data_IF_857279942630
#
_entry.id   IF_857279942630
#
_cell.length_a   1.000
_cell.length_b   1.000
_cell.length_c   1.000
_cell.angle_alpha   90.00
_cell.angle_beta   90.00
_cell.angle_gamma   90.00
#
_symmetry.space_group_name_H-M   'P 1'
#
loop_
_entity.id
_entity.type
_entity.pdbx_description
1 polymer ?
#
# COMPACT_ATOMS: atom_id res chain seq x y z
N UNK A 1 -4.00 68.20 20.27
CA UNK A 1 -4.32 66.71 20.76
C UNK A 1 -4.78 66.03 19.02
N UNK A 2 -3.82 65.37 18.56
CA UNK A 2 -4.53 64.89 17.61
C UNK A 2 -4.47 62.93 17.90
N UNK A 3 -5.77 62.49 18.25
CA UNK A 3 -5.42 60.95 18.27
C UNK A 3 -5.46 60.31 16.85
N UNK A 4 -4.33 59.56 16.80
CA UNK A 4 -4.11 58.67 15.76
C UNK A 4 -4.70 57.56 16.12
N UNK A 5 -5.77 57.07 15.36
CA UNK A 5 -6.06 55.54 15.56
C UNK A 5 -5.19 54.98 15.03
N UNK A 6 -4.57 53.85 15.52
CA UNK A 6 -3.50 52.75 15.04
C UNK A 6 -4.62 51.67 14.66
N UNK A 7 -5.12 51.64 13.11
CA UNK A 7 -5.55 50.31 12.48
C UNK A 7 -4.98 49.14 12.97
N UNK A 8 -5.25 47.95 13.45
CA UNK A 8 -5.11 46.77 13.54
C UNK A 8 -4.83 46.39 12.31
N UNK A 9 -3.76 45.72 12.19
CA UNK A 9 -3.30 45.00 10.57
C UNK A 9 -4.10 43.39 11.44
N UNK A 10 -4.74 43.25 10.66
CA UNK A 10 -5.44 41.46 11.21
C UNK A 10 -4.14 40.77 10.42
N UNK A 11 -3.47 40.04 11.21
CA UNK A 11 -2.48 39.18 11.33
C UNK A 11 -3.26 37.98 10.49
N UNK A 12 -2.00 37.91 9.41
CA UNK A 12 -2.77 36.15 8.71
C UNK A 12 -2.92 34.89 9.27
N UNK A 13 -4.00 34.58 9.30
CA UNK A 13 -4.32 33.35 9.80
C UNK A 13 -2.92 32.42 9.88
N UNK A 14 -2.71 31.98 11.29
CA UNK A 14 -1.50 31.25 10.96
C UNK A 14 -1.76 30.27 10.74
N UNK A 15 -1.14 29.65 9.75
CA UNK A 15 -1.13 28.48 8.54
C UNK A 15 -0.80 27.36 9.85
N UNK A 16 -1.40 26.00 9.80
CA UNK A 16 -1.18 25.40 10.79
C UNK A 16 -0.31 24.40 10.30
N UNK A 17 1.16 23.84 10.86
CA UNK A 17 2.05 23.19 10.55
C UNK A 17 1.70 21.55 10.52
N UNK A 18 2.07 20.68 10.08
CA UNK A 18 2.41 19.45 10.51
C UNK A 18 2.94 19.42 11.56
N UNK A 19 2.02 18.22 12.40
CA UNK A 19 2.79 17.85 13.59
C UNK A 19 3.78 16.87 13.59
N UNK A 20 4.86 17.20 14.99
CA UNK A 20 5.92 16.26 14.47
C UNK A 20 5.63 15.05 15.97
N UNK A 21 4.91 14.32 15.69
CA UNK A 21 4.53 13.84 16.96
C UNK A 21 4.58 11.97 16.70
N UNK A 22 4.42 11.50 15.22
CA UNK A 22 4.65 10.20 15.08
C UNK A 22 5.77 9.48 15.44
N UNK A 23 6.11 8.41 15.74
CA UNK A 23 7.06 7.41 15.86
C UNK A 23 6.89 6.24 15.06
N UNK A 24 8.15 5.40 15.50
CA UNK A 24 8.37 4.05 14.84
C UNK A 24 6.70 2.94 14.94
N UNK A 25 6.01 2.64 16.08
CA UNK A 25 4.94 2.21 16.06
C UNK A 25 3.76 2.43 15.19
N UNK A 26 3.75 3.67 15.21
CA UNK A 26 2.99 4.27 13.79
C UNK A 26 3.34 4.10 12.81
N UNK A 27 4.61 4.24 12.13
CA UNK A 27 5.29 3.71 11.34
C UNK A 27 4.85 1.94 10.52
N UNK A 28 5.22 1.47 11.38
CA UNK A 28 4.87 0.22 11.22
C UNK A 28 2.86 -0.16 11.40
N UNK A 29 2.47 0.30 11.96
CA UNK A 29 1.04 0.34 11.93
C UNK A 29 0.52 0.67 10.71
N UNK A 30 1.07 1.84 10.40
CA UNK A 30 0.92 2.48 9.17
C UNK A 30 1.18 1.36 7.26
N UNK A 31 2.03 0.81 7.78
CA UNK A 31 2.87 -0.39 6.56
C UNK A 31 1.70 -1.62 7.09
N UNK A 32 1.67 -2.05 7.96
CA UNK A 32 1.30 -3.30 8.22
C UNK A 32 -0.42 -3.05 7.88
N UNK A 33 -0.84 -2.23 8.18
CA UNK A 33 -2.41 -1.78 8.09
C UNK A 33 -2.53 -1.56 6.43
N UNK A 34 -1.32 -1.30 6.06
CA UNK A 34 -1.98 -1.00 4.24
C UNK A 34 -1.39 -2.52 3.23
N UNK A 35 -0.73 -3.10 3.47
CA UNK A 35 -0.14 -3.89 3.38
C UNK A 35 -0.88 -5.42 3.64
N UNK A 36 -1.44 -5.65 4.68
CA UNK A 36 -2.44 -6.69 4.75
C UNK A 36 -3.58 -6.68 4.83
N UNK A 37 -3.77 -6.92 3.81
CA UNK A 37 -5.50 -6.43 3.20
C UNK A 37 -6.01 -7.87 2.15
N UNK A 38 -6.67 -6.89 0.89
CA UNK A 38 -7.55 -8.43 0.03
C UNK A 38 -6.24 -9.26 -0.20
N UNK A 39 -4.87 -8.97 -1.00
CA UNK A 39 -3.90 -9.61 -1.36
C UNK A 39 -3.72 -11.13 -0.57
N UNK A 40 -3.50 -11.04 0.49
CA UNK A 40 -3.23 -12.09 1.15
C UNK A 40 -4.40 -13.40 1.22
N UNK A 41 -5.93 -12.74 0.73
CA UNK A 41 -6.71 -13.41 0.34
C UNK A 41 -6.66 -14.48 -0.96
N UNK A 42 -6.32 -13.81 -1.55
CA UNK A 42 -6.34 -14.56 -3.35
C UNK A 42 -5.25 -15.13 -3.48
N UNK A 43 -4.27 -14.43 -3.12
CA UNK A 43 -2.51 -14.62 -4.10
C UNK A 43 -2.39 -15.85 -3.93
N UNK A 44 -2.51 -16.97 -2.18
CA UNK A 44 -2.37 -18.04 -2.18
C UNK A 44 -3.01 -19.07 -2.79
N UNK A 45 -4.42 -19.07 -3.19
CA UNK A 45 -4.65 -19.83 -4.38
C UNK A 45 -4.38 -19.57 -6.06
N UNK A 46 -3.76 -18.34 -5.75
CA UNK A 46 -3.06 -17.90 -7.56
C UNK A 46 -1.83 -18.92 -7.78
N UNK A 47 -0.76 -18.89 -6.63
CA UNK A 47 0.23 -19.43 -6.34
C UNK A 47 0.42 -20.59 -6.49
N UNK A 48 -0.21 -21.04 -5.69
CA UNK A 48 -0.72 -22.71 -5.31
C UNK A 48 -1.63 -23.12 -7.02
N UNK A 49 -2.37 -22.44 -7.47
CA UNK A 49 -2.71 -23.00 -9.27
C UNK A 49 -1.44 -23.36 -9.66
N UNK A 50 -0.49 -21.85 -10.34
CA UNK A 50 0.72 -22.27 -11.09
C UNK A 50 2.20 -22.90 -10.22
N UNK A 51 1.90 -22.91 -9.26
CA UNK A 51 2.91 -23.68 -8.41
C UNK A 51 2.27 -24.92 -7.05
N UNK A 52 1.75 -25.98 -7.71
CA UNK A 52 1.53 -26.89 -6.87
C UNK A 52 1.96 -28.17 -6.13
N UNK A 53 3.33 -26.89 -5.58
CA UNK A 53 4.39 -27.72 -4.93
C UNK A 53 4.63 -26.80 -3.61
N UNK A 54 4.56 -27.69 -2.54
CA UNK A 54 4.41 -27.24 -1.08
C UNK A 54 5.94 -26.30 -1.11
N UNK A 55 6.98 -26.84 -1.27
CA UNK A 55 8.43 -26.24 -1.06
C UNK A 55 8.27 -24.84 -2.22
N UNK A 56 8.00 -25.16 -2.93
CA UNK A 56 7.98 -24.09 -4.14
C UNK A 56 6.57 -22.92 -3.86
N UNK A 57 5.67 -23.53 -3.53
CA UNK A 57 4.76 -22.12 -3.01
C UNK A 57 5.15 -21.38 -1.50
N UNK A 58 6.00 -22.30 -0.54
CA UNK A 58 6.87 -21.26 0.35
C UNK A 58 7.89 -20.75 0.17
N UNK A 59 8.39 -21.20 -0.85
CA UNK A 59 9.58 -20.40 -1.33
C UNK A 59 9.44 -19.44 -2.18
N UNK A 60 8.33 -19.55 -2.63
CA UNK A 60 8.10 -18.13 -4.01
C UNK A 60 8.00 -16.82 -2.55
N UNK A 61 6.72 -17.40 -1.27
CA UNK A 61 6.44 -15.83 -0.39
C UNK A 61 8.19 -15.82 0.39
N UNK A 62 9.02 -16.81 0.32
CA UNK A 62 10.36 -16.35 1.07
C UNK A 62 10.91 -15.60 -0.02
N UNK A 63 11.01 -15.73 -1.32
CA UNK A 63 11.95 -15.10 -2.52
C UNK A 63 11.26 -13.42 -2.41
N UNK A 64 9.54 -13.32 -2.41
CA UNK A 64 9.14 -12.07 -2.27
C UNK A 64 9.25 -11.20 -1.03
N UNK A 65 9.50 -11.94 0.11
CA UNK A 65 10.06 -11.28 1.27
C UNK A 65 11.65 -10.84 1.31
N UNK A 66 12.41 -11.48 0.80
CA UNK A 66 13.50 -11.25 0.66
C UNK A 66 13.72 -9.85 -0.19
N UNK A 67 13.07 -9.90 -1.80
CA UNK A 67 13.13 -8.65 -2.68
C UNK A 67 12.63 -7.59 -1.59
N UNK A 68 11.43 -7.57 -0.72
CA UNK A 68 11.30 -6.76 -0.17
C UNK A 68 12.18 -6.27 1.06
N UNK A 69 12.85 -6.90 1.67
CA UNK A 69 13.71 -6.75 2.32
C UNK A 69 15.04 -5.70 1.41
N UNK A 70 15.49 -6.21 0.49
CA UNK A 70 16.30 -5.70 -0.28
C UNK A 70 16.49 -4.79 -0.69
N UNK A 71 14.82 -4.00 -1.21
CA UNK A 71 13.90 -2.42 -1.27
C UNK A 71 14.14 -1.74 0.18
N UNK A 72 13.70 -2.57 1.21
CA UNK A 72 13.93 -1.48 2.38
C UNK A 72 14.98 -0.95 2.68
N UNK A 73 15.63 -2.07 2.39
CA UNK A 73 17.47 -0.85 2.78
C UNK A 73 17.53 -0.05 2.33
N UNK A 74 17.24 0.16 0.74
CA UNK A 74 17.50 1.42 -0.31
C UNK A 74 16.59 2.46 0.43
N UNK A 75 15.30 2.10 0.82
CA UNK A 75 14.25 2.92 1.25
C UNK A 75 14.33 3.43 2.26
N UNK A 76 14.90 3.12 3.48
CA UNK A 76 15.53 3.16 4.73
C UNK A 76 16.24 4.25 4.34
N UNK A 77 17.22 4.03 3.52
CA UNK A 77 18.32 5.37 3.45
C UNK A 77 17.81 6.55 2.85
N UNK A 78 16.96 6.51 2.13
CA UNK A 78 16.31 7.55 1.30
C UNK A 78 15.50 8.55 2.35
N UNK A 79 14.49 7.90 3.12
CA UNK A 79 13.23 8.07 4.03
C UNK A 79 14.39 9.19 5.21
N UNK A 80 15.43 8.46 6.03
CA UNK A 80 16.42 8.72 6.79
C UNK A 80 16.92 9.76 6.39
N UNK A 81 17.45 9.98 5.25
CA UNK A 81 18.65 11.24 4.65
C UNK A 81 17.60 12.46 4.00
N UNK A 82 16.35 11.67 3.47
CA UNK A 82 15.45 12.94 2.57
C UNK A 82 13.93 13.04 4.09
N UNK A 83 13.97 13.38 5.38
CA UNK A 83 12.80 13.17 5.62
C UNK A 83 11.88 14.04 5.82
N UNK A 84 10.84 14.37 4.36
CA UNK A 84 9.66 14.85 3.94
C UNK A 84 8.65 14.70 3.78
N UNK A 85 7.73 14.75 4.18
CA UNK A 85 6.37 13.85 3.67
C UNK A 85 5.70 13.80 1.96
N UNK A 86 5.46 12.69 1.99
CA UNK A 86 4.75 12.97 0.65
C UNK A 86 5.66 11.20 -0.08
N UNK A 87 6.02 10.82 0.47
CA UNK A 87 6.67 9.63 0.43
C UNK A 87 7.71 9.21 -0.92
N UNK A 88 7.59 8.62 -1.81
CA UNK A 88 9.05 8.07 -3.20
C UNK A 88 8.87 9.47 -3.73
N UNK A 89 7.67 10.46 -3.80
CA UNK A 89 7.85 11.66 -4.81
C UNK A 89 9.30 12.64 -4.13
N UNK A 90 9.70 12.75 -2.77
CA UNK A 90 10.34 13.26 -2.94
C UNK A 90 12.11 13.25 -2.87
N UNK A 91 12.15 11.71 -3.05
CA UNK A 91 13.36 11.03 -3.51
C UNK A 91 13.89 10.87 -5.04
N UNK A 92 12.62 10.27 -5.91
CA UNK A 92 12.72 11.20 -7.02
C UNK A 92 12.97 12.44 -8.00
N UNK A 93 11.93 13.23 -7.15
CA UNK A 93 12.34 14.79 -7.60
C UNK A 93 13.39 15.03 -7.09
N UNK A 94 14.37 14.72 -5.63
CA UNK A 94 15.50 15.24 -5.54
C UNK A 94 16.70 14.67 -6.55
N UNK A 95 16.23 13.56 -6.91
CA UNK A 95 17.28 12.73 -7.58
C UNK A 95 17.13 13.01 -9.29
N UNK A 96 16.17 13.27 -9.77
CA UNK A 96 15.73 13.20 -11.46
C UNK A 96 15.43 14.03 -11.77
N UNK A 97 14.85 15.24 -10.72
CA UNK A 97 14.22 16.35 -11.51
C UNK A 97 12.20 16.72 -11.26
N UNK A 98 11.74 17.30 -11.25
CA UNK A 98 10.67 17.97 -11.13
C UNK A 98 9.91 17.08 -11.59
N UNK A 99 9.95 16.72 -13.34
CA UNK A 99 9.05 15.87 -13.82
C UNK A 99 9.01 14.40 -13.57
N UNK A 100 10.66 13.79 -12.82
CA UNK A 100 10.27 12.60 -12.68
C UNK A 100 9.81 12.70 -11.40
N UNK A 101 9.69 13.17 -10.37
CA UNK A 101 8.52 14.16 -9.14
C UNK A 101 7.66 13.89 -9.03
N UNK A 102 7.18 14.47 -10.57
CA UNK A 102 5.45 14.55 -10.52
C UNK A 102 5.17 13.23 -11.05
N UNK A 103 5.91 12.72 -11.84
CA UNK A 103 5.52 11.24 -12.44
C UNK A 103 4.98 10.47 -11.30
N UNK A 104 5.83 10.30 -10.29
CA UNK A 104 6.25 9.18 -8.97
C UNK A 104 4.44 9.77 -8.30
N UNK A 105 5.11 10.80 -7.54
CA UNK A 105 3.61 11.51 -6.70
C UNK A 105 2.17 11.48 -7.54
N UNK A 106 1.95 11.81 -8.81
CA UNK A 106 1.03 11.85 -9.62
C UNK A 106 0.27 10.64 -9.38
N UNK A 107 1.32 9.35 -10.15
CA UNK A 107 0.69 7.64 -10.41
C UNK A 107 0.54 7.34 -8.50
N UNK A 108 1.37 7.88 -7.82
CA UNK A 108 1.34 6.93 -6.38
C UNK A 108 -0.13 7.68 -5.56
N UNK A 109 -0.67 8.85 -5.77
CA UNK A 109 -1.52 9.61 -5.45
C UNK A 109 -2.97 9.04 -5.84
N UNK A 110 -2.80 8.64 -7.51
CA UNK A 110 -4.11 8.21 -8.15
C UNK A 110 -3.85 6.58 -7.70
N UNK A 111 -2.67 5.89 -7.72
CA UNK A 111 -3.22 4.58 -7.09
C UNK A 111 -3.25 4.26 -5.86
N UNK A 112 -3.16 5.28 -4.65
CA UNK A 112 -3.49 5.68 -3.02
C UNK A 112 -4.87 5.66 -2.79
N UNK A 113 -5.69 6.54 -4.21
CA UNK A 113 -7.10 6.82 -3.85
C UNK A 113 -7.70 5.79 -4.70
N UNK A 114 -7.23 5.00 -5.50
CA UNK A 114 -7.57 3.69 -6.41
C UNK A 114 -7.71 2.70 -5.28
N UNK A 115 -6.71 2.29 -4.38
CA UNK A 115 -6.75 1.46 -3.29
C UNK A 115 -7.72 1.49 -2.23
N UNK A 116 -7.94 2.91 -2.03
CA UNK A 116 -8.60 2.80 -0.58
C UNK A 116 -10.39 2.62 -1.53
N UNK A 117 -10.68 3.10 -2.42
CA UNK A 117 -11.87 2.70 -3.32
C UNK A 117 -12.10 1.00 -3.31
N UNK A 118 -10.99 0.13 -3.96
CA UNK A 118 -10.99 -0.79 -4.49
C UNK A 118 -11.13 -1.81 -2.87
N UNK A 119 -10.43 -1.59 -2.07
CA UNK A 119 -10.72 -1.93 -0.69
C UNK A 119 -12.30 -1.57 0.11
N UNK A 120 -12.64 -0.67 -0.11
CA UNK A 120 -13.93 -0.47 0.24
C UNK A 120 -14.76 -0.76 -0.81
N UNK A 121 -14.69 -1.31 -1.77
CA UNK A 121 -15.76 -2.38 -2.36
C UNK A 121 -15.80 -3.81 -1.68
N UNK A 122 -14.43 -4.12 -1.27
CA UNK A 122 -14.32 -5.69 -0.92
C UNK A 122 -15.02 -5.00 0.67
N UNK A 123 -14.85 -4.25 1.71
CA UNK A 123 -15.23 -4.11 2.89
C UNK A 123 -16.99 -4.51 2.65
N UNK A 124 -17.85 -3.88 1.99
CA UNK A 124 -19.24 -3.99 1.19
C UNK A 124 -19.29 -5.29 1.15
N UNK A 125 -18.94 -5.83 0.41
CA UNK A 125 -19.02 -7.21 -0.02
C UNK A 125 -19.46 -8.15 0.96
N UNK A 126 -17.96 -8.21 1.87
CA UNK A 126 -18.18 -9.13 3.12
C UNK A 126 -18.66 -8.14 4.35
N UNK A 127 -19.11 -7.18 4.26
CA UNK A 127 -20.40 -6.91 5.31
C UNK A 127 -21.81 -7.11 4.89
N UNK A 128 -22.12 -7.46 3.45
CA UNK A 128 -23.38 -8.05 3.08
C UNK A 128 -23.46 -9.46 3.06
N UNK A 129 -21.80 -10.25 3.32
CA UNK A 129 -22.22 -11.54 3.70
C UNK A 129 -22.56 -12.00 5.21
N UNK A 130 -21.83 -11.30 5.97
CA UNK A 130 -22.13 -10.61 7.24
C UNK A 130 -23.52 -10.25 7.66
N UNK A 131 -23.72 -9.68 7.63
CA UNK A 131 -25.20 -8.74 7.38
C UNK A 131 -26.06 -8.97 6.46
N UNK A 132 -27.25 -9.64 6.49
CA UNK A 132 -27.85 -9.76 5.23
C UNK A 132 -29.06 -8.47 5.14
N UNK A 133 -29.19 -7.51 6.36
CA UNK A 133 -29.60 -6.41 5.86
C UNK A 133 -28.91 -5.25 5.48
N UNK A 134 -27.67 -5.51 5.06
CA UNK A 134 -26.72 -5.01 4.37
C UNK A 134 -26.52 -5.77 2.61
N UNK A 135 -27.60 -6.61 2.66
CA UNK A 135 -27.18 -6.83 1.50
C UNK A 135 -27.50 -6.64 0.23
N UNK A 136 -27.19 -6.45 -1.21
CA UNK A 136 -27.58 -5.90 -1.96
C UNK A 136 -27.43 -5.15 -3.04
N UNK A 137 -27.28 -4.47 -4.12
CA UNK A 137 -26.16 -4.58 -5.01
C UNK A 137 -26.25 -2.53 -4.32
N UNK A 138 -27.48 -1.76 -4.35
CA UNK A 138 -27.52 -0.39 -3.92
C UNK A 138 -27.04 -0.26 -2.44
N UNK A 139 -26.80 -0.78 -1.57
CA UNK A 139 -26.49 -1.02 -0.49
C UNK A 139 -25.20 -1.26 0.23
N UNK A 140 -24.37 -1.99 -1.10
CA UNK A 140 -23.33 -2.30 -1.06
C UNK A 140 -21.80 -0.64 -1.82
N UNK A 141 -22.99 -0.63 -2.89
CA UNK A 141 -22.46 0.79 -3.10
C UNK A 141 -22.45 2.04 -2.22
N UNK A 142 -23.34 1.91 -1.18
CA UNK A 142 -23.84 3.14 -0.01
C UNK A 142 -22.25 3.17 0.35
N UNK A 143 -22.60 1.79 0.95
CA UNK A 143 -21.71 1.32 2.18
C UNK A 143 -19.85 1.72 1.59
N UNK A 144 -19.53 1.46 0.53
CA UNK A 144 -18.09 1.31 -0.08
C UNK A 144 -18.30 3.15 0.13
N UNK A 145 -19.29 3.84 -0.59
CA UNK A 145 -18.99 5.02 -0.27
C UNK A 145 -19.14 6.19 1.15
N UNK A 146 -19.69 5.24 1.62
CA UNK A 146 -19.62 6.13 3.29
C UNK A 146 -18.24 5.47 3.74
N UNK A 147 -17.58 4.16 3.38
CA UNK A 147 -16.56 3.84 3.95
C UNK A 147 -15.38 4.88 3.88
N UNK A 148 -15.07 5.37 2.55
CA UNK A 148 -13.86 6.07 2.23
C UNK A 148 -14.61 7.52 2.91
N UNK A 149 -15.63 8.23 3.00
CA UNK A 149 -15.70 9.39 3.17
C UNK A 149 -15.97 8.94 4.79
N UNK A 150 -16.00 8.47 5.63
CA UNK A 150 -15.87 8.32 7.05
C UNK A 150 -14.90 8.67 7.25
N UNK A 151 -13.13 7.67 6.96
CA UNK A 151 -11.90 8.19 7.34
C UNK A 151 -12.17 9.21 6.71
N UNK A 152 -12.28 9.86 5.46
CA UNK A 152 -11.88 11.72 5.09
C UNK A 152 -12.64 12.17 6.68
N UNK A 153 -13.62 12.37 7.01
CA UNK A 153 -14.42 12.90 8.41
C UNK A 153 -13.00 12.57 9.12
N UNK A 154 -12.98 11.06 9.59
CA UNK A 154 -12.03 10.99 10.80
C UNK A 154 -10.81 12.18 10.59
N UNK A 155 -9.90 11.81 9.50
CA UNK A 155 -8.53 12.41 9.51
C UNK A 155 -8.90 13.95 9.64
N UNK A 156 -9.61 14.62 8.89
CA UNK A 156 -10.80 16.19 8.96
C UNK A 156 -10.12 16.23 10.53
N UNK A 157 -10.22 15.67 11.41
CA UNK A 157 -10.35 15.93 13.05
C UNK A 157 -8.80 16.26 13.34
N UNK A 158 -7.76 16.02 12.48
CA UNK A 158 -6.18 15.73 12.83
C UNK A 158 -5.55 14.33 12.95
N UNK A 159 -4.03 14.84 12.70
CA UNK A 159 -3.42 13.49 12.34
C UNK A 159 -3.44 12.42 13.90
N UNK A 160 -3.84 12.78 14.98
CA UNK A 160 -3.93 12.23 15.85
C UNK A 160 -5.07 11.24 16.14
N UNK A 161 -6.06 11.69 15.54
CA UNK A 161 -7.46 10.93 15.14
C UNK A 161 -7.10 9.95 14.33
N UNK A 162 -6.43 9.72 12.89
CA UNK A 162 -6.30 9.72 11.96
C UNK A 162 -5.02 8.35 12.33
N UNK A 163 -3.78 8.96 13.15
CA UNK A 163 -2.92 7.55 13.50
C UNK A 163 -3.51 6.85 14.48
N UNK A 164 -4.06 7.39 15.64
CA UNK A 164 -4.91 6.66 16.43
C UNK A 164 -5.65 5.32 16.06
N UNK A 165 -6.33 5.66 15.29
CA UNK A 165 -7.37 4.53 13.88
C UNK A 165 -6.60 3.42 13.75
N UNK A 166 -5.40 4.23 12.74
CA UNK A 166 -4.04 3.57 12.54
C UNK A 166 -3.68 2.27 13.37
N UNK A 167 -3.17 2.63 14.22
CA UNK A 167 -2.79 1.92 15.65
C UNK A 167 -3.61 1.05 16.18
N UNK A 168 -4.92 1.27 16.42
CA UNK A 168 -6.37 0.25 16.59
C UNK A 168 -6.33 -1.03 15.95
N UNK A 169 -6.73 -0.39 14.87
CA UNK A 169 -6.79 -1.38 13.60
C UNK A 169 -5.98 -2.52 13.04
N UNK A 170 -4.59 -1.49 13.04
CA UNK A 170 -3.42 -2.70 12.45
C UNK A 170 -3.00 -3.64 13.94
N UNK A 171 -3.11 -3.08 15.12
CA UNK A 171 -3.04 -4.06 16.83
C UNK A 171 -4.37 -4.80 16.19
N UNK A 172 -5.51 -4.91 16.14
CA UNK A 172 -6.61 -5.64 16.00
C UNK A 172 -6.72 -6.48 15.08
N UNK A 173 -6.16 -5.95 13.59
CA UNK A 173 -6.00 -7.27 12.96
C UNK A 173 -4.57 -7.97 13.03
N UNK A 174 -3.38 -7.98 13.70
CA UNK A 174 -2.41 -8.54 13.77
C UNK A 174 -2.69 -9.21 14.90
N UNK A 175 -2.85 -9.25 15.90
CA UNK A 175 -3.97 -9.72 16.98
C UNK A 175 -4.83 -11.15 16.58
N UNK A 176 -6.22 -10.92 15.60
CA UNK A 176 -6.80 -11.53 15.15
C UNK A 176 -6.00 -12.78 14.37
N UNK A 177 -5.32 -12.29 13.49
CA UNK A 177 -4.41 -13.04 12.59
C UNK A 177 -3.55 -14.15 13.50
N UNK A 178 -3.19 -13.48 14.32
CA UNK A 178 -1.66 -14.21 15.31
C UNK A 178 -2.97 -15.83 16.11
N UNK A 179 -4.01 -14.73 16.46
CA UNK A 179 -4.87 -15.82 17.19
C UNK A 179 -5.76 -16.90 15.87
N UNK A 180 -5.87 -16.68 15.04
CA UNK A 180 -6.49 -17.42 14.20
C UNK A 180 -4.89 -18.73 13.49
N UNK A 181 -3.82 -18.33 13.62
CA UNK A 181 -2.78 -19.12 13.30
C UNK A 181 -2.69 -19.63 14.63
N UNK A 182 -2.50 -19.39 15.81
CA UNK A 182 -2.42 -20.33 16.97
C UNK A 182 -4.15 -21.46 17.20
N UNK A 183 -4.90 -20.60 16.70
CA UNK A 183 -6.41 -21.96 16.88
C UNK A 183 -6.17 -22.93 15.78
N UNK A 184 -5.43 -22.55 14.26
CA UNK A 184 -5.52 -23.39 13.39
C UNK A 184 -4.22 -24.49 14.05
N UNK A 185 -3.62 -24.71 14.82
CA UNK A 185 -2.10 -24.96 15.28
C UNK A 185 -2.98 -26.03 16.24
N UNK A 186 -3.97 -25.20 17.40
CA UNK A 186 -4.32 -25.99 18.36
C UNK A 186 -5.44 -26.76 18.15
N UNK A 187 -6.53 -26.47 17.70
CA UNK A 187 -7.35 -26.95 16.89
C UNK A 187 -7.81 -27.91 15.80
N UNK A 188 -6.78 -27.58 14.91
CA UNK A 188 -6.98 -27.87 12.98
C UNK A 188 -6.42 -29.19 13.20
N UNK A 189 -6.11 -30.51 14.24
CA UNK A 189 -5.17 -31.69 14.23
C UNK A 189 -6.46 -32.22 13.55
N UNK A 190 -7.57 -32.57 13.52
CA UNK A 190 -8.54 -33.59 12.76
C UNK A 190 -9.05 -32.95 11.12
N UNK A 191 -8.71 -31.77 10.98
CA UNK A 191 -8.69 -31.07 9.59
C UNK A 191 -7.54 -31.69 9.03
N UNK A 192 -6.21 -31.35 9.51
CA UNK A 192 -4.86 -32.02 9.50
C UNK A 192 -5.16 -33.44 8.86
N UNK A 193 -5.04 -34.57 9.82
CA UNK A 193 -5.50 -35.61 9.75
C UNK A 193 -6.23 -35.83 8.32
N UNK A 194 -7.34 -35.48 8.00
CA UNK A 194 -8.19 -35.55 7.15
C UNK A 194 -7.66 -34.44 5.91
N UNK A 195 -6.32 -34.04 5.93
CA UNK A 195 -5.69 -33.48 4.81
C UNK A 195 -4.85 -34.21 4.23
N UNK A 196 -3.80 -34.83 5.00
CA UNK A 196 -2.81 -36.08 5.49
C UNK A 196 -3.15 -37.22 4.48
N UNK A 197 -4.11 -37.87 4.63
CA UNK A 197 -5.10 -38.67 4.20
C UNK A 197 -5.79 -38.45 2.59
N UNK A 198 -5.68 -37.33 2.34
CA UNK A 198 -6.25 -36.60 0.97
C UNK A 198 -5.71 -37.09 -0.23
N UNK A 199 -6.19 -38.09 -0.85
CA UNK A 199 -5.52 -39.00 -2.25
C UNK A 199 -4.49 -37.41 -2.79
N UNK A 200 -2.85 -37.35 -3.55
CA UNK A 200 -2.96 -36.63 -3.95
C UNK A 200 -3.47 -36.08 -5.15
N UNK A 201 -3.84 -34.54 -5.34
CA UNK A 201 -4.32 -34.41 -6.92
C UNK A 201 -3.50 -34.67 -7.92
N UNK A 202 -3.96 -34.57 -9.19
CA UNK A 202 -3.33 -34.91 -10.31
C UNK A 202 -3.03 -33.47 -10.78
N UNK A 203 -2.23 -32.56 -9.95
CA UNK A 203 -1.73 -31.31 -10.33
C UNK A 203 -0.22 -31.65 -10.87
N UNK A 204 -0.06 -31.59 -12.00
CA UNK A 204 1.15 -31.32 -13.03
C UNK A 204 2.07 -30.57 -12.46
N UNK A 205 3.14 -30.14 -11.79
CA UNK A 205 4.11 -28.99 -11.73
C UNK A 205 4.67 -28.66 -12.99
N UNK A 206 4.49 -27.62 -13.80
CA UNK A 206 5.19 -27.00 -14.62
C UNK A 206 6.64 -27.71 -14.67
N UNK A 207 7.39 -27.57 -16.00
CA UNK A 207 8.03 -28.02 -16.42
C UNK A 207 9.50 -27.68 -17.40
N UNK A 208 10.79 -27.23 -17.17
CA UNK A 208 11.57 -26.51 -18.30
C UNK A 208 11.21 -25.13 -18.00
N UNK A 209 10.85 -24.27 -19.57
CA UNK A 209 10.47 -22.68 -19.93
C UNK A 209 9.11 -22.67 -18.96
N UNK A 210 8.25 -23.35 -19.12
CA UNK A 210 6.66 -23.08 -18.46
C UNK A 210 7.16 -23.05 -16.84
N UNK A 211 8.29 -23.87 -15.95
CA UNK A 211 8.30 -23.24 -14.26
C UNK A 211 8.91 -22.50 -14.22
N UNK A 212 9.81 -21.60 -15.21
CA UNK A 212 10.25 -20.09 -14.83
C UNK A 212 9.50 -18.92 -14.97
N UNK A 213 8.22 -19.61 -16.13
CA UNK A 213 7.20 -18.50 -16.44
C UNK A 213 6.31 -18.49 -15.14
N UNK A 214 6.03 -19.45 -14.75
CA UNK A 214 5.23 -20.04 -13.50
C UNK A 214 5.78 -19.34 -11.84
N UNK A 215 6.97 -19.59 -12.09
CA UNK A 215 7.68 -19.12 -10.67
C UNK A 215 7.70 -17.17 -10.58
N UNK A 216 8.15 -16.75 -11.88
CA UNK A 216 7.62 -15.39 -12.16
C UNK A 216 6.58 -14.81 -12.38
N UNK A 217 5.57 -15.59 -12.53
CA UNK A 217 4.29 -14.81 -12.21
C UNK A 217 3.71 -14.98 -10.62
N UNK A 218 3.97 -16.11 -10.26
CA UNK A 218 4.09 -16.56 -8.90
C UNK A 218 4.70 -15.23 -7.91
N UNK A 219 5.92 -15.18 -8.47
CA UNK A 219 6.74 -13.90 -7.52
C UNK A 219 5.91 -12.89 -7.91
N UNK A 220 5.87 -12.45 -8.74
CA UNK A 220 4.87 -11.03 -8.89
C UNK A 220 3.81 -10.89 -8.28
N UNK A 221 2.67 -11.97 -8.38
CA UNK A 221 1.76 -11.83 -7.35
C UNK A 221 2.01 -11.60 -5.79
N UNK A 222 3.41 -12.35 -5.21
CA UNK A 222 3.61 -12.08 -3.95
C UNK A 222 4.21 -10.69 -4.01
N UNK A 223 4.86 -10.35 -4.75
CA UNK A 223 5.92 -8.77 -4.66
C UNK A 223 4.30 -7.52 -4.23
N UNK A 224 3.40 -7.73 -5.01
CA UNK A 224 2.27 -7.12 -5.46
C UNK A 224 1.39 -7.32 -3.78
N UNK A 225 1.54 -8.54 -3.31
CA UNK A 225 0.74 -8.73 -1.89
C UNK A 225 1.44 -8.68 -0.84
N UNK A 226 3.02 -8.07 -1.42
CA UNK A 226 3.53 -7.70 0.20
C UNK A 226 3.80 -5.87 0.11
N UNK A 227 3.42 -5.51 -1.11
CA UNK A 227 3.50 -4.03 -1.09
C UNK A 227 2.89 -3.07 0.01
N UNK A 228 3.30 -1.87 0.08
CA UNK A 228 3.10 -0.98 1.14
C UNK A 228 3.95 -1.17 2.47
N UNK A 229 4.79 -1.81 2.90
CA UNK A 229 5.98 -1.68 3.60
C UNK A 229 6.80 -0.86 4.07
N UNK A 230 6.69 0.55 3.36
CA UNK A 230 7.64 1.66 3.29
C UNK A 230 6.54 2.54 3.75
N UNK A 231 5.04 2.25 4.23
CA UNK A 231 3.95 3.96 4.73
C UNK A 231 4.62 4.63 5.34
N UNK A 232 5.85 4.91 6.24
CA UNK A 232 6.48 5.60 7.29
C UNK A 232 6.82 6.36 6.43
N UNK A 233 7.36 6.37 5.12
CA UNK A 233 7.62 7.71 4.50
C UNK A 233 7.20 8.22 3.93
N UNK A 234 5.89 8.43 4.02
CA UNK A 234 5.15 9.67 3.42
C UNK A 234 5.00 10.67 4.61
N UNK A 235 5.40 10.38 5.44
CA UNK A 235 5.27 10.91 7.10
C UNK A 235 6.56 11.91 7.78
N UNK A 236 7.82 11.62 6.72
CA UNK A 236 9.05 12.10 7.17
C UNK A 236 9.12 13.35 8.09
N UNK A 237 8.47 14.35 7.66
CA UNK A 237 8.03 16.00 8.70
C UNK A 237 7.71 15.40 9.92
N UNK A 238 6.66 14.63 9.90
CA UNK A 238 5.57 14.29 11.27
C UNK A 238 6.17 13.49 12.29
N UNK A 239 7.68 12.48 11.63
CA UNK A 239 8.28 11.63 12.33
C UNK A 239 9.00 12.44 13.72
N UNK A 240 9.07 12.15 14.69
CA UNK A 240 10.09 12.54 15.92
C UNK A 240 11.45 12.64 15.59
N UNK A 241 11.79 11.32 15.46
CA UNK A 241 13.31 10.88 15.09
C UNK A 241 13.25 9.82 13.78
N UNK A 242 13.42 10.92 12.76
CA UNK A 242 13.17 10.08 11.58
C UNK A 242 14.68 9.55 11.34
N UNK A 243 15.94 9.92 11.14
CA UNK A 243 16.84 9.10 10.82
C UNK A 243 17.21 7.64 11.98
N UNK A 244 16.40 7.71 13.12
CA UNK A 244 16.24 6.80 13.05
C UNK A 244 14.98 5.60 13.29
N UNK A 245 13.86 6.34 13.56
CA UNK A 245 12.15 5.93 13.36
C UNK A 245 12.14 5.20 12.11
N UNK A 246 12.64 6.09 11.41
CA UNK A 246 12.29 5.68 9.70
C UNK A 246 12.55 3.85 9.43
N UNK A 247 14.05 3.86 9.86
CA UNK A 247 14.93 2.70 9.45
C UNK A 247 14.21 1.17 10.25
N UNK A 248 13.60 1.51 11.51
CA UNK A 248 13.19 0.62 12.08
C UNK A 248 11.88 0.24 11.82
N UNK A 249 10.89 1.03 11.62
CA UNK A 249 9.76 1.14 11.15
C UNK A 249 9.71 0.30 9.83
N UNK A 250 10.20 0.45 8.92
CA UNK A 250 10.51 -0.12 7.36
C UNK A 250 10.59 -1.44 7.60
N UNK A 251 11.95 -1.91 8.50
CA UNK A 251 12.78 -3.58 8.54
C UNK A 251 11.52 -4.28 9.84
N UNK A 252 11.07 -3.52 10.68
CA UNK A 252 9.85 -4.09 11.52
C UNK A 252 9.05 -4.18 10.65
N UNK A 253 7.98 -3.41 9.42
CA UNK A 253 7.09 -3.59 9.00
C UNK A 253 7.48 -5.07 8.34
N UNK A 254 8.63 -5.12 7.16
CA UNK A 254 9.05 -6.12 6.29
C UNK A 254 9.25 -7.36 7.05
N UNK A 255 9.67 -7.19 7.94
CA UNK A 255 9.81 -8.62 8.98
C UNK A 255 8.38 -9.32 9.22
N UNK A 256 7.65 -8.06 9.91
CA UNK A 256 6.17 -8.53 11.09
C UNK A 256 5.04 -9.23 9.55
N UNK A 257 5.26 -8.27 8.27
CA UNK A 257 4.65 -8.91 6.83
C UNK A 257 4.97 -10.05 6.51
N UNK A 258 6.32 -10.44 6.43
CA UNK A 258 6.51 -11.58 5.88
C UNK A 258 6.45 -12.47 6.78
N UNK A 259 6.49 -12.83 8.15
CA UNK A 259 6.04 -13.54 9.10
C UNK A 259 5.06 -13.93 9.49
N UNK A 260 4.09 -12.69 9.28
CA UNK A 260 2.24 -13.20 9.27
C UNK A 260 2.04 -14.13 7.77
N UNK A 261 2.45 -13.92 6.62
CA UNK A 261 2.51 -14.17 5.76
C UNK A 261 2.85 -15.57 5.25
N UNK A 262 3.70 -15.93 5.99
CA UNK A 262 4.60 -17.60 5.99
C UNK A 262 3.98 -17.83 7.14
N UNK A 263 3.39 -17.33 8.28
CA UNK A 263 2.40 -18.22 9.06
C UNK A 263 1.05 -18.53 8.60
N UNK A 264 0.06 -17.76 7.87
CA UNK A 264 -0.74 -17.75 7.15
C UNK A 264 -0.91 -18.99 5.76
N UNK A 265 0.09 -18.98 5.60
CA UNK A 265 0.43 -20.00 4.12
C UNK A 265 1.05 -21.22 4.98
N UNK A 266 1.42 -21.46 5.83
CA UNK A 266 2.14 -22.51 6.70
C UNK A 266 1.17 -23.24 6.93
N UNK A 267 -0.26 -22.45 7.91
CA UNK A 267 -1.77 -23.26 8.48
C UNK A 267 -2.65 -23.50 7.17
N UNK A 268 -2.69 -22.56 5.49
CA UNK A 268 -3.04 -23.11 4.72
C UNK A 268 -2.71 -24.88 3.81
N UNK A 269 -1.39 -24.95 4.53
CA UNK A 269 -0.86 -25.70 3.85
C UNK A 269 -1.22 -27.12 5.21
N UNK A 270 -1.10 -26.67 6.23
CA UNK A 270 -1.05 -27.41 7.41
C UNK A 270 -2.73 -28.30 7.32
N UNK A 271 -3.87 -27.28 6.96
CA UNK A 271 -5.34 -27.79 7.22
C UNK A 271 -5.57 -27.97 5.99
N UNK A 272 -5.71 -27.51 4.61
CA UNK A 272 -5.92 -27.89 3.26
C UNK A 272 -5.06 -28.04 2.22
N UNK A 273 -5.37 -29.42 1.84
CA UNK A 273 -4.92 -29.96 0.97
C UNK A 273 -4.56 -29.45 -0.58
N UNK A 274 -3.56 -29.37 -0.87
CA UNK A 274 -2.70 -28.41 -1.73
C UNK A 274 -3.81 -28.46 -3.19
N UNK A 275 -4.39 -29.34 -3.79
CA UNK A 275 -5.59 -29.53 -4.77
C UNK A 275 -6.85 -28.59 -4.51
N UNK A 276 -6.91 -28.34 -3.37
CA UNK A 276 -8.10 -27.42 -2.79
C UNK A 276 -7.69 -26.11 -2.25
N UNK A 277 -6.29 -25.87 -2.36
CA UNK A 277 -5.49 -24.37 -2.33
C UNK A 277 -5.70 -23.64 -3.37
N UNK A 278 -4.93 -24.68 -4.69
CA UNK A 278 -5.13 -24.21 -5.98
C UNK A 278 -6.16 -23.67 -6.84
N UNK A 279 -6.04 -22.82 -7.00
CA UNK A 279 -7.39 -21.67 -7.70
C UNK A 279 -7.98 -21.27 -6.98
N UNK A 280 -8.23 -21.82 -5.46
CA UNK A 280 -8.90 -21.21 -4.18
C UNK A 280 -9.37 -19.72 -4.11
N UNK A 281 -10.09 -18.99 -4.18
CA UNK A 281 -10.24 -17.14 -4.37
C UNK A 281 -10.26 -16.73 -3.10
N UNK A 282 -10.33 -17.77 -1.79
CA UNK A 282 -10.74 -17.77 -0.48
C UNK A 282 -10.06 -18.53 0.49
N UNK A 283 -8.76 -18.81 0.37
CA UNK A 283 -7.84 -19.95 0.82
C UNK A 283 -8.33 -19.73 2.62
N UNK A 284 -8.31 -18.88 2.84
CA UNK A 284 -8.35 -18.38 4.61
C UNK A 284 -9.81 -19.12 5.02
N UNK A 285 -10.68 -18.41 3.93
CA UNK A 285 -12.18 -18.72 4.52
C UNK A 285 -12.02 -20.40 4.64
N UNK A 286 -11.00 -21.15 3.48
CA UNK A 286 -11.45 -22.45 3.42
C UNK A 286 -11.00 -22.90 4.90
N UNK A 287 -9.10 -22.39 5.75
CA UNK A 287 -8.80 -22.87 6.49
C UNK A 287 -9.65 -22.68 7.95
N UNK A 288 -10.75 -21.35 7.97
CA UNK A 288 -11.72 -21.08 9.04
C UNK A 288 -12.58 -22.20 8.87
N UNK A 289 -13.23 -22.55 8.19
CA UNK A 289 -14.46 -23.30 7.93
C UNK A 289 -13.65 -24.84 8.51
N UNK A 290 -12.54 -25.04 8.74
CA UNK A 290 -12.21 -26.62 8.63
C UNK A 290 -11.77 -26.40 9.95
N UNK A 291 -11.63 -25.46 10.42
CA UNK A 291 -10.80 -25.31 12.40
C UNK A 291 -12.39 -24.99 12.68
N UNK A 292 -13.27 -24.04 12.78
CA UNK A 292 -13.91 -23.90 13.21
C UNK A 292 -15.54 -24.27 12.77
N UNK A 293 -15.49 -24.83 12.07
CA UNK A 293 -17.14 -25.31 11.20
C UNK A 293 -17.71 -24.25 10.79
N UNK A 294 -18.66 -24.02 11.08
CA UNK A 294 -20.06 -22.92 10.72
C UNK A 294 -19.73 -21.30 10.86
N UNK A 295 -19.06 -21.05 11.72
CA UNK A 295 -18.61 -19.81 12.34
C UNK A 295 -17.18 -19.66 11.55
N UNK A 296 -16.54 -20.19 10.59
CA UNK A 296 -15.37 -20.08 10.23
C UNK A 296 -15.10 -18.97 9.37
N UNK A 297 -16.19 -19.29 8.29
CA UNK A 297 -16.61 -18.14 7.12
C UNK A 297 -17.06 -16.66 8.08
N UNK A 298 -18.25 -16.49 8.96
CA UNK A 298 -18.54 -15.13 9.64
C UNK A 298 -16.45 -14.59 10.62
N UNK A 299 -16.13 -15.78 11.37
CA UNK A 299 -14.94 -15.25 11.97
C UNK A 299 -13.78 -14.65 10.93
N UNK A 300 -13.86 -15.14 9.85
CA UNK A 300 -12.82 -14.28 8.64
C UNK A 300 -12.67 -13.31 8.16
N UNK A 301 -14.44 -13.02 7.53
CA UNK A 301 -14.79 -12.43 7.03
C UNK A 301 -15.09 -11.14 8.06
N UNK A 302 -14.72 -11.42 9.17
CA UNK A 302 -14.95 -10.03 10.31
C UNK A 302 -13.44 -9.91 10.48
N UNK A 303 -12.42 -10.59 10.53
CA UNK A 303 -10.90 -10.79 10.98
C UNK A 303 -10.41 -9.83 9.14
N UNK A 304 -11.36 -9.57 7.95
CA UNK A 304 -10.72 -9.19 7.03
C UNK A 304 -11.56 -7.62 6.97
N UNK A 305 -12.70 -7.54 7.26
CA UNK A 305 -13.29 -6.29 7.38
C UNK A 305 -12.51 -5.41 8.51
N UNK A 306 -12.16 -5.70 9.54
CA UNK A 306 -11.26 -5.19 10.51
C UNK A 306 -9.95 -4.70 9.90
N UNK A 307 -9.27 -6.40 9.20
CA UNK A 307 -8.10 -5.45 8.35
C UNK A 307 -7.73 -4.66 7.00
N UNK A 308 -9.38 -4.71 6.39
CA UNK A 308 -9.57 -3.30 5.48
C UNK A 308 -9.86 -2.25 5.58
N UNK A 309 -10.21 -1.80 6.99
CA UNK A 309 -10.50 -0.79 7.36
C UNK A 309 -9.14 0.00 8.11
N UNK A 310 -8.11 -0.49 7.91
CA UNK A 310 -6.94 -0.01 8.71
C UNK A 310 -6.23 0.27 6.94
N UNK A 311 -6.23 -0.94 5.95
CA UNK A 311 -5.79 -0.19 4.41
C UNK A 311 -6.23 1.23 4.16
N UNK A 312 -7.90 0.98 4.08
CA UNK A 312 -8.53 2.65 3.68
C UNK A 312 -7.97 3.41 4.57
N UNK A 313 -7.51 3.60 5.72
CA UNK A 313 -7.11 4.61 6.66
C UNK A 313 -6.09 4.93 6.10
N UNK A 314 -4.97 3.72 6.50
CA UNK A 314 -3.53 4.33 5.77
C UNK A 314 -3.45 4.77 4.17
N UNK A 315 -3.77 4.34 3.46
CA UNK A 315 -4.28 4.57 2.13
C UNK A 315 -4.08 6.23 1.86
N UNK A 316 -5.58 6.89 2.90
CA UNK A 316 -5.91 8.24 2.65
C UNK A 316 -4.68 9.02 3.57
N UNK A 317 -4.45 8.65 4.65
CA UNK A 317 -3.36 9.30 5.14
C UNK A 317 -2.04 9.34 4.25
N UNK A 318 -1.79 8.41 2.99
CA UNK A 318 -0.65 8.42 2.51
C UNK A 318 -0.68 9.42 1.18
N UNK A 319 -1.84 9.29 0.46
CA UNK A 319 -2.44 10.46 -1.33
C UNK A 319 -2.53 11.60 -0.14
N UNK A 320 -3.26 11.67 0.61
CA UNK A 320 -2.95 13.22 1.51
C UNK A 320 -1.93 13.92 1.51
N UNK A 321 -0.67 12.85 2.08
CA UNK A 321 0.47 13.46 2.12
C UNK A 321 1.22 13.79 0.27
N UNK A 322 0.88 13.06 0.15
CA UNK A 322 1.80 13.19 -1.56
C UNK A 322 1.61 14.27 -2.02
N UNK A 323 -0.19 14.35 -2.04
CA UNK A 323 -0.36 15.69 -2.98
C UNK A 323 -0.22 16.74 -2.17
N UNK A 324 -0.30 16.92 -0.33
CA UNK A 324 0.52 18.00 -0.03
C UNK A 324 1.87 18.70 -0.15
N UNK A 325 2.71 17.29 -0.39
CA UNK A 325 4.19 17.61 -0.80
C UNK A 325 4.37 18.47 -2.03
N UNK A 326 3.68 17.44 -3.34
CA UNK A 326 3.70 18.25 -4.66
C UNK A 326 3.25 19.63 -4.70
N UNK A 327 1.82 19.75 -4.01
CA UNK A 327 1.50 21.02 -3.50
C UNK A 327 2.40 22.25 -3.15
N UNK A 328 3.00 21.71 -1.88
CA UNK A 328 4.59 22.35 -1.30
C UNK A 328 5.48 22.95 -2.09
N UNK A 329 5.65 21.67 -3.43
CA UNK A 329 7.13 22.44 -4.59
C UNK A 329 6.17 22.71 -5.50
N UNK A 330 4.89 23.32 -5.56
CA UNK A 330 4.71 24.08 -6.68
C UNK A 330 4.20 23.54 -7.94
N UNK A 331 4.20 21.91 -7.47
CA UNK A 331 3.34 20.83 -8.67
C UNK A 331 2.34 20.54 -8.83
N UNK A 332 1.60 20.89 -7.88
CA UNK A 332 -0.12 21.04 -7.80
C UNK A 332 -0.67 22.74 -6.97
N UNK A 333 -1.80 22.37 -6.89
CA UNK A 333 -2.47 23.89 -6.80
C UNK A 333 -1.95 24.02 -4.99
N UNK A 334 -1.82 25.31 -5.53
CA UNK A 334 -0.60 25.87 -3.66
C UNK A 334 -1.99 25.84 -2.69
N UNK A 335 -2.99 26.08 -2.77
CA UNK A 335 -4.83 25.84 -1.80
C UNK A 335 -4.54 24.62 -0.98
N UNK A 336 -3.81 23.37 -1.90
CA UNK A 336 -3.52 21.85 -1.15
C UNK A 336 -2.42 21.95 -0.53
N UNK A 337 -2.16 23.31 0.40
CA UNK A 337 -0.89 22.99 1.60
C UNK A 337 -1.24 23.63 2.85
N UNK A 338 -2.88 23.91 2.79
CA UNK A 338 -3.69 24.64 3.65
C UNK A 338 -3.68 23.00 5.31
N UNK A 339 -3.41 23.27 5.68
CA UNK A 339 -3.47 22.55 7.26
C UNK A 339 -3.96 22.98 8.17
N UNK A 340 -4.72 22.09 8.56
CA UNK A 340 -5.57 22.72 9.90
C UNK A 340 -4.97 22.64 11.19
N UNK A 341 -5.39 22.82 12.33
CA UNK A 341 -4.74 23.11 13.94
C UNK A 341 -4.38 21.62 14.31
N UNK A 342 -5.49 20.61 13.83
CA UNK A 342 -4.97 19.05 14.18
C UNK A 342 -3.66 18.59 13.27
N UNK A 343 -3.04 19.55 12.34
CA UNK A 343 -2.00 19.03 11.80
C UNK A 343 -2.41 17.82 10.13
N UNK A 344 -3.66 18.15 9.69
CA UNK A 344 -4.11 17.79 8.64
C UNK A 344 -3.99 18.07 7.37
N UNK A 345 -3.56 18.31 6.19
CA UNK A 345 -3.70 18.68 5.17
C UNK A 345 -5.45 19.02 4.59
N UNK A 346 -5.99 19.55 4.77
CA UNK A 346 -7.41 19.81 4.70
C UNK A 346 -7.96 19.45 3.24
N UNK A 347 -7.20 20.56 2.34
CA UNK A 347 -7.72 20.40 0.93
C UNK A 347 -7.01 19.15 0.13
N UNK A 348 -6.14 18.94 0.65
CA UNK A 348 -5.32 18.14 0.19
C UNK A 348 -6.39 16.35 0.23
N UNK A 349 -6.91 16.43 1.51
CA UNK A 349 -7.63 14.95 2.02
C UNK A 349 -8.64 15.33 1.22
N UNK A 350 -9.39 16.29 1.22
CA UNK A 350 -10.78 16.62 0.55
C UNK A 350 -10.62 15.65 -0.86
N UNK A 351 -9.57 16.68 -1.69
CA UNK A 351 -9.34 16.03 -3.35
C UNK A 351 -8.95 14.50 -3.20
N UNK A 352 -8.39 14.34 -2.40
CA UNK A 352 -7.79 12.82 -2.16
C UNK A 352 -9.08 12.14 -2.33
N UNK A 353 -10.13 12.48 -1.42
CA UNK A 353 -11.30 11.47 -0.83
C UNK A 353 -12.26 11.51 -2.07
N UNK A 354 -12.88 12.82 -2.79
CA UNK A 354 -13.32 13.01 -4.16
C UNK A 354 -12.60 12.20 -4.72
N UNK A 355 -11.33 11.83 -5.46
CA UNK A 355 -10.72 11.02 -6.73
C UNK A 355 -11.37 9.74 -6.40
N UNK A 356 -10.82 9.21 -4.55
CA UNK A 356 -11.48 7.90 -4.25
C UNK A 356 -13.01 7.58 -4.38
N UNK A 357 -14.03 8.55 -4.42
CA UNK A 357 -14.91 7.85 -4.83
C UNK A 357 -15.10 8.66 -6.14
N UNK A 358 -14.98 8.70 -6.96
CA UNK A 358 -14.92 8.90 -8.42
C UNK A 358 -14.22 7.81 -9.10
N UNK A 359 -13.39 6.95 -8.37
CA UNK A 359 -12.90 5.99 -8.58
C UNK A 359 -14.00 4.11 -8.58
N UNK A 360 -14.33 4.57 -7.03
CA UNK A 360 -15.74 3.76 -6.73
C UNK A 360 -17.23 3.71 -8.27
N UNK A 361 -17.23 5.16 -8.33
CA UNK A 361 -18.28 5.70 -9.48
C UNK A 361 -18.06 4.98 -10.09
N UNK A 362 -16.63 5.22 -11.14
CA UNK A 362 -16.50 4.20 -12.53
C UNK A 362 -16.38 2.91 -12.13
N UNK A 363 -16.09 2.41 -10.52
CA UNK A 363 -16.14 0.74 -10.82
C UNK A 363 -17.49 0.41 -11.31
N UNK A 364 -18.93 1.21 -10.38
CA UNK A 364 -20.09 0.88 -10.30
C UNK A 364 -20.59 1.26 -11.51
N UNK A 365 -20.00 1.48 -12.75
CA UNK A 365 -20.73 1.93 -14.00
C UNK A 365 -20.08 0.54 -15.10
N UNK A 366 -19.33 -0.12 -14.73
CA UNK A 366 -18.74 -1.06 -15.43
C UNK A 366 -18.36 -2.41 -15.01
N UNK A 367 -18.48 -3.61 -15.52
CA UNK A 367 -17.95 -5.00 -14.43
C UNK A 367 -16.81 -5.01 -15.06
N UNK A 368 -16.05 -5.01 -15.30
CA UNK A 368 -14.44 -4.76 -15.66
C UNK A 368 -13.64 -3.79 -15.39
N UNK A 369 -14.45 -2.15 -15.10
CA UNK A 369 -13.82 -2.02 -14.79
C UNK A 369 -12.75 -1.54 -13.67
N UNK A 370 -13.06 -1.57 -12.61
CA UNK A 370 -12.49 -2.12 -11.23
C UNK A 370 -11.62 -2.96 -11.48
N UNK A 371 -11.51 -3.97 -12.40
CA UNK A 371 -10.15 -4.65 -12.45
C UNK A 371 -9.43 -4.24 -13.20
N UNK A 372 -9.66 -3.62 -14.16
CA UNK A 372 -8.76 -2.69 -14.97
C UNK A 372 -7.81 -1.75 -14.11
N UNK A 373 -8.67 -0.97 -13.01
CA UNK A 373 -8.22 0.05 -12.38
C UNK A 373 -7.30 -0.59 -11.72
N UNK A 374 -7.48 -1.90 -10.83
CA UNK A 374 -6.26 -3.00 -10.23
C UNK A 374 -5.16 -2.41 -10.92
N UNK A 375 -5.42 -3.47 -12.03
CA UNK A 375 -3.99 -3.85 -12.69
C UNK A 375 -3.25 -2.71 -13.33
N UNK A 376 -4.15 -1.36 -13.72
CA UNK A 376 -3.07 -0.26 -14.08
C UNK A 376 -2.10 0.35 -12.54
N UNK A 377 -2.84 0.25 -11.16
CA UNK A 377 -2.48 0.86 -10.06
C UNK A 377 -1.62 -0.25 -9.94
N UNK A 378 -1.36 -1.30 -10.14
CA UNK A 378 -0.10 -2.20 -10.03
C UNK A 378 1.18 -1.66 -9.97
N UNK A 379 0.88 -1.71 -11.56
CA UNK A 379 2.21 -1.20 -12.77
C UNK A 379 2.75 -0.06 -11.81
N UNK A 380 1.88 0.82 -11.48
CA UNK A 380 2.40 2.23 -11.37
C UNK A 380 3.33 1.99 -10.01
N UNK A 381 2.88 1.19 -8.55
CA UNK A 381 3.89 1.01 -7.49
C UNK A 381 5.01 0.36 -8.02
N UNK A 382 5.66 -0.58 -8.77
CA UNK A 382 6.54 -0.77 -9.33
C UNK A 382 7.68 0.11 -10.31
N UNK A 383 6.91 0.85 -11.12
CA UNK A 383 7.39 1.89 -11.65
C UNK A 383 7.88 3.06 -10.89
N UNK A 384 6.98 3.12 -9.39
CA UNK A 384 7.49 3.98 -8.54
C UNK A 384 8.63 3.83 -7.42
N UNK A 385 9.06 2.16 -6.89
CA UNK A 385 10.30 1.74 -6.60
C UNK A 385 11.67 1.64 -7.60
N UNK A 386 11.04 1.63 -8.77
CA UNK A 386 12.54 1.48 -9.69
C UNK A 386 13.03 2.92 -9.72
N UNK A 387 12.00 3.54 -9.81
CA UNK A 387 12.66 4.94 -9.79
C UNK A 387 13.20 5.66 -8.75
N UNK A 388 12.61 5.39 -7.39
CA UNK A 388 13.15 5.09 -6.18
C UNK A 388 14.46 4.56 -5.92
N UNK A 389 14.43 3.06 -6.27
CA UNK A 389 15.74 2.48 -6.15
C UNK A 389 16.87 3.08 -7.10
N UNK A 390 16.65 3.68 -8.47
CA UNK A 390 17.33 4.15 -8.90
C UNK A 390 17.75 5.83 -8.37
N UNK A 391 17.00 6.21 -7.48
CA UNK A 391 17.46 7.57 -6.78
C UNK A 391 18.55 7.37 -6.00
N UNK A 392 18.43 5.80 -5.29
CA UNK A 392 19.75 5.63 -4.47
C UNK A 392 21.09 6.30 -5.44
N UNK A 393 20.76 5.22 -6.48
CA UNK A 393 22.46 5.38 -7.01
C UNK A 393 22.83 6.80 -7.33
N UNK A 394 21.92 7.70 -8.06
CA UNK A 394 22.29 9.01 -8.15
C UNK A 394 22.16 9.91 -7.32
N UNK A 395 21.58 9.32 -6.22
CA UNK A 395 22.13 10.38 -5.08
C UNK A 395 23.36 10.57 -4.35
N UNK A 396 23.79 8.89 -4.31
CA UNK A 396 24.99 8.58 -3.76
C UNK A 396 26.36 9.33 -4.60
N UNK A 397 25.82 9.32 -5.85
CA UNK A 397 26.73 9.59 -6.89
C UNK A 397 27.18 11.31 -7.09
N UNK A 398 25.72 11.86 -6.93
CA UNK A 398 25.68 13.99 -7.09
C UNK A 398 25.93 14.43 -5.74
N UNK A 399 25.30 13.61 -4.73
CA UNK A 399 25.62 14.14 -3.22
C UNK A 399 26.24 13.39 -2.75
N UNK A 400 27.52 13.24 -2.51
CA UNK A 400 28.35 12.04 -2.07
C UNK A 400 28.49 12.39 -0.39
N UNK A 401 28.24 14.08 -0.09
CA UNK A 401 28.42 14.21 1.50
C UNK A 401 27.03 14.47 2.04
N UNK A 402 26.18 14.44 1.15
CA UNK A 402 24.87 14.26 2.03
C UNK A 402 24.51 13.09 3.20
N UNK A 403 24.12 14.20 4.68
CA UNK A 403 24.08 13.26 5.31
C UNK A 403 22.85 12.24 5.41
N UNK A 404 23.66 11.02 5.80
CA UNK A 404 23.00 9.75 5.73
C UNK A 404 23.11 8.93 7.27
N UNK A 405 21.72 9.79 8.08
CA UNK A 405 21.97 8.84 9.24
C UNK A 405 21.54 7.26 9.10
N UNK A 406 21.18 7.00 8.36
CA UNK A 406 21.15 5.20 7.98
C UNK A 406 21.60 5.22 6.52
N UNK A 407 22.37 4.61 6.31
CA UNK A 407 23.32 3.82 5.08
C UNK A 407 22.86 2.11 4.56
N UNK A 408 22.12 2.57 3.41
CA UNK A 408 21.68 1.04 2.58
C UNK A 408 23.19 -0.40 3.01
N UNK A 409 22.54 -1.28 3.79
CA UNK A 409 23.42 -2.21 3.62
C UNK A 409 23.18 -2.82 2.25
N UNK A 410 24.30 -3.76 2.07
CA UNK A 410 24.76 -4.44 0.60
C UNK A 410 24.57 -3.76 -0.75
N UNK A 411 24.47 -2.18 -0.01
CA UNK A 411 24.96 -1.05 -1.22
C UNK A 411 26.40 -1.61 -2.10
N UNK A 412 26.71 -2.08 -3.48
CA UNK A 412 25.73 -1.30 -4.55
C UNK A 412 24.35 -3.05 -4.48
N UNK A 413 24.81 -3.73 -4.24
CA UNK A 413 24.61 -4.89 -4.84
C UNK A 413 22.86 -5.38 -4.41
N UNK A 414 22.59 -5.27 -3.00
CA UNK A 414 21.06 -5.41 -2.50
C UNK A 414 20.21 -4.26 -3.38
N UNK A 415 20.31 -2.92 -3.36
CA UNK A 415 20.00 -2.26 -4.36
C UNK A 415 19.83 -2.43 -5.64
N UNK A 416 20.54 -2.95 -6.45
CA UNK A 416 21.49 -3.30 -7.63
C UNK A 416 19.99 -4.65 -7.89
N UNK A 417 20.19 -5.75 -7.05
CA UNK A 417 18.94 -6.87 -6.89
C UNK A 417 17.38 -6.38 -7.23
N UNK A 418 16.85 -5.01 -6.48
CA UNK A 418 16.14 -4.54 -5.62
C UNK A 418 15.40 -4.04 -7.23
N UNK A 419 16.91 -3.26 -7.76
CA UNK A 419 16.13 -2.44 -9.11
C UNK A 419 16.20 -3.52 -10.13
N UNK A 420 16.67 -4.36 -10.77
CA UNK A 420 16.97 -5.45 -12.15
C UNK A 420 15.42 -6.11 -11.42
N UNK A 421 14.96 -6.89 -10.30
CA UNK A 421 13.84 -7.33 -9.78
C UNK A 421 12.43 -5.88 -10.41
N UNK A 422 12.40 -5.04 -10.17
CA UNK A 422 11.37 -4.25 -10.58
C UNK A 422 11.15 -3.93 -11.68
N UNK A 423 12.45 -3.69 -12.43
CA UNK A 423 12.41 -3.67 -13.96
C UNK A 423 12.06 -5.20 -14.56
N UNK A 424 12.34 -5.63 -14.52
CA UNK A 424 11.76 -7.35 -14.73
C UNK A 424 10.60 -7.48 -14.42
N UNK A 425 10.04 -6.99 -13.30
CA UNK A 425 8.58 -7.03 -13.31
C UNK A 425 7.93 -5.94 -13.92
N UNK A 426 8.08 -4.96 -14.18
CA UNK A 426 7.80 -3.97 -15.31
C UNK A 426 7.81 -4.52 -17.15
N UNK A 427 8.73 -5.27 -17.03
CA UNK A 427 8.63 -5.77 -18.59
C UNK A 427 7.89 -7.18 -18.45
N UNK A 428 7.31 -8.20 -17.45
CA UNK A 428 6.59 -8.93 -17.00
C UNK A 428 5.08 -8.59 -17.37
N UNK A 429 5.09 -7.44 -16.47
CA UNK A 429 3.54 -6.95 -16.60
C UNK A 429 2.94 -6.34 -18.09
N UNK A 430 4.60 -5.86 -18.94
CA UNK A 430 4.00 -5.25 -20.09
C UNK A 430 3.54 -6.33 -20.83
N UNK A 431 4.31 -7.31 -20.45
CA UNK A 431 4.06 -9.10 -21.96
C UNK A 431 3.14 -9.37 -21.45
N UNK A 432 2.57 -9.50 -20.38
CA UNK A 432 1.75 -10.46 -19.73
C UNK A 432 0.26 -9.72 -20.09
N UNK A 433 0.38 -8.86 -19.40
CA UNK A 433 -0.62 -7.81 -19.71
C UNK A 433 -1.16 -6.88 -20.88
N UNK A 434 -1.52 -7.56 -21.82
CA UNK A 434 -1.45 -6.44 -23.30
C UNK A 434 -2.50 -5.50 -23.08
N UNK A 435 -3.79 -5.26 -21.94
CA UNK A 435 -4.73 -4.88 -22.44
C UNK A 435 -4.30 -3.72 -21.67
N UNK A 436 -3.72 -3.82 -20.09
CA UNK A 436 -3.81 -2.68 -18.92
C UNK A 436 -2.82 -1.61 -19.10
N UNK A 437 -1.69 -2.55 -19.11
CA UNK A 437 -0.09 -1.92 -19.55
C UNK A 437 0.43 -0.90 -20.34
N UNK A 438 -0.91 -0.29 -21.54
CA UNK A 438 -0.83 0.30 -22.56
C UNK A 438 -1.33 1.31 -22.06
N UNK A 439 -2.57 1.15 -21.17
CA UNK A 439 -3.59 2.08 -20.47
C UNK A 439 -2.43 2.74 -19.26
N UNK A 440 -1.71 1.78 -18.12
CA UNK A 440 -1.06 2.72 -17.38
C UNK A 440 0.12 3.59 -17.86
N UNK A 441 0.65 3.37 -18.98
CA UNK A 441 1.43 3.72 -19.90
C UNK A 441 1.07 5.66 -20.63
N UNK A 442 -0.37 5.05 -21.04
CA UNK A 442 -0.67 6.35 -21.70
C UNK A 442 -1.55 7.30 -20.43
N UNK A 443 -1.65 6.73 -19.16
CA UNK A 443 -1.82 7.72 -17.89
C UNK A 443 -0.50 8.37 -17.47
N UNK A 444 0.48 7.64 -17.28
CA UNK A 444 2.08 8.12 -17.84
C UNK A 444 2.47 9.15 -18.52
N UNK A 445 2.34 8.80 -19.56
CA UNK A 445 2.13 10.04 -21.04
C UNK A 445 1.18 11.34 -20.56
N UNK A 446 0.03 11.19 -20.13
CA UNK A 446 -1.19 12.04 -20.51
C UNK A 446 -0.88 12.91 -18.92
N UNK A 447 0.73 12.60 -17.77
CA UNK A 447 0.86 13.14 -17.04
C UNK A 447 1.65 14.23 -17.69
N UNK A 448 2.19 14.31 -18.58
CA UNK A 448 2.86 15.46 -19.03
C UNK A 448 2.12 16.75 -19.21
N UNK A 449 1.50 16.70 -20.16
CA UNK A 449 0.24 18.31 -20.19
C UNK A 449 -0.47 18.31 -18.64
N UNK A 450 -0.72 17.49 -18.22
CA UNK A 450 -1.00 18.29 -16.46
C UNK A 450 0.31 19.05 -16.04
N UNK A 451 1.43 18.07 -15.99
CA UNK A 451 2.83 18.97 -15.33
C UNK A 451 2.77 20.12 -15.51
N UNK A 452 2.52 20.69 -17.61
CA UNK A 452 2.81 21.79 -17.77
C UNK A 452 1.83 22.47 -17.43
N UNK A 453 0.52 22.59 -17.16
CA UNK A 453 -0.61 23.06 -17.06
C UNK A 453 -0.27 23.09 -15.57
N UNK A 454 -0.18 22.56 -14.70
CA UNK A 454 0.12 23.11 -13.37
C UNK A 454 1.77 24.09 -12.54
N UNK A 455 2.47 23.82 -13.66
CA UNK A 455 3.87 24.51 -13.26
C UNK A 455 3.80 25.94 -13.89
N UNK A 456 2.85 26.18 -15.33
CA UNK A 456 1.90 27.82 -16.02
C UNK A 456 1.02 27.88 -14.98
N UNK A 457 0.19 27.18 -13.91
CA UNK A 457 -0.92 27.96 -13.40
C UNK A 457 -0.22 28.14 -11.90
N UNK A 458 1.18 27.57 -11.35
CA UNK A 458 1.63 28.06 -10.55
C UNK A 458 2.58 29.33 -10.67
N UNK A 459 1.61 30.65 -9.62
CA UNK A 459 2.41 31.80 -9.88
C UNK A 459 3.88 31.72 -9.68
N UNK A 460 4.43 32.41 -10.41
CA UNK A 460 5.95 32.07 -10.37
C UNK A 460 6.25 33.11 -9.13
N UNK A 461 6.60 32.37 -7.94
CA UNK A 461 7.68 32.72 -7.06
C UNK A 461 8.53 33.55 -7.79
N UNK A 462 8.50 35.13 -7.30
CA UNK A 462 9.53 35.90 -7.69
C UNK A 462 11.42 35.29 -7.71
N UNK A 463 11.56 35.30 -9.33
CA UNK A 463 13.38 35.64 -9.02
C UNK A 463 13.44 37.04 -8.32
N UNK A 464 13.79 36.75 -6.91
CA UNK A 464 14.22 37.92 -6.52
C UNK A 464 15.78 37.04 -5.45
#
# INVERSE_FOLDING_TARGET
>A
MTTSSVASATQPHSRGRLLKVLGMWFGMAAAIGNTIAAGIVYTPGDVAKRLPNAWLFLGIWILGGLYALCGASSMAELGAAIPRSGGQYNFSRRALGDYAGFIVGWSDWLSTCGTAAAVAIVISDYSGHLFSILAGPQKLKIISVAMVVTFGVLQWRGIRWGSGAQLLTAALKTGAFVILVAAAFLMGGPAHKAATQAAPGALLLPSGWSLAIAVMLGLQAVIYTVDGWDGIIYFGEEVRNPGRDIPRAIFGSVISIIGIYLLLNLIALYIVPMKDIAGNTFVLGTVANRVFGVLGDPIIRSIMVISMLSCINANQLFCTRTLYAMSSDGLFFRTATTVNAGGTPTISLLLSTIVGVLFLIIAFLGNDAFQRIIAMLSFFFVANYTLSYTSVFVLRKREPDMPRPYRAWGYPWLTGIALVASVLFLIGSIVTDKRNAPLALGMLVLSYPVYRLMKFAAPTAGRN
#
